data_IF_751464453047
#
_entry.id   IF_751464453047
#
_cell.length_a   1.000
_cell.length_b   1.000
_cell.length_c   1.000
_cell.angle_alpha   90.00
_cell.angle_beta   90.00
_cell.angle_gamma   90.00
#
_symmetry.space_group_name_H-M   'P 1'
#
loop_
_entity.id
_entity.type
_entity.pdbx_description
1 polymer ?
#
# COMPACT_ATOMS: atom_id res chain seq x y z
N UNK A 1 -23.36 19.03 1.69
CA UNK A 1 -22.35 19.30 2.85
C UNK A 1 -21.44 18.17 2.85
N UNK A 2 -20.13 18.26 2.97
CA UNK A 2 -19.15 17.22 3.36
C UNK A 2 -18.39 16.68 1.82
N UNK A 3 -17.49 17.41 1.70
CA UNK A 3 -16.33 17.21 1.82
C UNK A 3 -15.39 16.26 1.76
N UNK A 4 -15.04 15.20 1.14
CA UNK A 4 -14.07 14.33 1.26
C UNK A 4 -12.60 15.41 1.24
N UNK A 5 -11.73 15.55 2.28
CA UNK A 5 -10.22 16.14 2.17
C UNK A 5 -9.35 15.57 1.37
N UNK A 6 -8.68 16.57 1.02
CA UNK A 6 -7.08 16.04 0.07
C UNK A 6 -6.69 15.88 1.37
N UNK A 7 -6.04 13.84 1.18
CA UNK A 7 -5.21 13.57 2.35
C UNK A 7 -4.00 13.85 1.72
N UNK A 8 -2.77 14.97 1.69
CA UNK A 8 -1.77 15.32 2.09
C UNK A 8 -1.07 14.81 3.47
N UNK A 9 -1.17 13.92 3.58
CA UNK A 9 -0.15 12.97 4.18
C UNK A 9 1.13 13.88 4.57
N UNK A 10 1.35 14.65 5.54
CA UNK A 10 2.65 16.02 5.59
C UNK A 10 3.45 14.34 5.92
N UNK A 11 3.95 13.32 4.67
CA UNK A 11 5.69 12.73 4.80
C UNK A 11 6.20 13.69 5.78
N UNK A 12 6.98 13.22 7.20
CA UNK A 12 7.66 13.65 7.76
C UNK A 12 9.03 13.06 7.10
N UNK A 13 9.55 13.36 6.18
CA UNK A 13 10.33 13.42 5.12
C UNK A 13 11.91 12.81 6.17
N UNK A 14 12.13 11.92 6.46
CA UNK A 14 13.62 11.97 7.12
C UNK A 14 14.46 12.76 6.29
N UNK A 15 15.26 13.04 7.62
CA UNK A 15 16.12 14.06 7.39
C UNK A 15 17.42 13.50 6.84
N UNK A 16 17.41 12.13 6.30
CA UNK A 16 18.35 11.65 5.76
C UNK A 16 17.77 11.11 4.30
N UNK A 17 18.39 11.09 2.80
CA UNK A 17 18.14 10.18 1.91
C UNK A 17 18.18 8.78 2.34
N UNK A 18 17.65 8.33 1.14
CA UNK A 18 18.09 6.98 0.73
C UNK A 18 19.72 6.59 0.18
N UNK A 19 20.20 7.43 -0.63
CA UNK A 19 21.43 7.67 -0.86
C UNK A 19 22.14 7.85 -0.11
N UNK A 20 22.14 8.50 0.97
CA UNK A 20 22.84 8.75 1.98
C UNK A 20 23.23 7.33 3.01
N UNK A 21 22.11 6.60 3.28
CA UNK A 21 22.03 5.68 4.03
C UNK A 21 22.51 4.79 3.63
N UNK A 22 22.65 4.21 2.28
CA UNK A 22 23.28 3.48 1.73
C UNK A 22 24.67 3.50 1.72
N UNK A 23 25.03 4.47 1.72
CA UNK A 23 26.71 5.12 1.66
C UNK A 23 27.43 4.75 3.12
N UNK A 24 26.10 5.10 4.02
CA UNK A 24 26.55 4.64 5.80
C UNK A 24 26.59 3.30 5.62
N UNK A 25 25.77 2.41 4.91
CA UNK A 25 25.89 1.04 5.03
C UNK A 25 26.87 0.64 4.63
N UNK A 26 27.55 0.86 3.47
CA UNK A 26 28.43 0.52 2.54
C UNK A 26 29.83 0.85 3.19
N UNK A 27 29.84 2.13 3.91
CA UNK A 27 30.96 2.37 5.14
C UNK A 27 31.01 1.14 6.29
N UNK A 28 29.82 1.37 6.77
CA UNK A 28 29.62 0.38 8.25
C UNK A 28 30.03 -1.62 7.40
N UNK A 29 30.27 -1.88 6.50
CA UNK A 29 30.75 -2.87 5.67
C UNK A 29 31.65 -3.32 6.22
N UNK A 30 32.80 -1.72 5.44
CA UNK A 30 34.19 -1.88 5.70
C UNK A 30 35.14 -1.41 6.61
N UNK A 31 34.43 -1.34 7.33
CA UNK A 31 35.04 -0.37 8.33
C UNK A 31 34.22 -0.24 10.05
N UNK A 32 33.18 -1.18 9.59
CA UNK A 32 32.23 -1.37 10.73
C UNK A 32 31.05 -0.40 11.22
N UNK A 33 30.07 -0.75 11.91
CA UNK A 33 29.43 -0.09 12.67
C UNK A 33 29.47 1.45 13.11
N UNK A 34 30.28 0.80 14.18
CA UNK A 34 31.09 1.97 15.21
C UNK A 34 31.68 3.12 14.77
N UNK A 35 33.10 2.66 14.07
CA UNK A 35 33.86 3.38 12.97
C UNK A 35 33.14 4.56 12.23
N UNK A 36 31.97 3.56 11.41
CA UNK A 36 31.26 4.50 10.22
C UNK A 36 30.35 5.33 10.93
N UNK A 37 30.01 5.19 11.76
CA UNK A 37 29.18 6.11 13.00
C UNK A 37 29.98 7.32 13.40
N UNK A 38 31.11 6.90 13.86
CA UNK A 38 31.78 8.06 14.38
C UNK A 38 32.50 9.11 12.94
N UNK A 39 32.82 8.80 11.61
CA UNK A 39 33.04 9.51 10.51
C UNK A 39 31.98 10.25 10.26
N UNK A 40 31.09 9.64 10.53
CA UNK A 40 29.65 10.38 9.69
C UNK A 40 28.85 11.09 10.55
N UNK A 41 29.40 11.34 11.80
CA UNK A 41 29.03 12.16 12.71
C UNK A 41 27.43 11.52 13.17
N UNK A 42 27.17 9.92 13.00
CA UNK A 42 26.10 9.50 13.53
C UNK A 42 25.90 8.66 15.20
N UNK A 43 25.13 8.48 15.53
CA UNK A 43 24.95 7.41 16.31
C UNK A 43 24.96 6.02 15.85
N UNK A 44 25.57 5.30 16.35
CA UNK A 44 25.68 3.40 15.85
C UNK A 44 24.40 3.21 15.48
N UNK A 45 23.10 3.41 16.78
CA UNK A 45 22.08 2.80 16.51
C UNK A 45 21.40 3.43 15.56
N UNK A 46 21.48 4.55 15.15
CA UNK A 46 20.55 5.14 13.58
C UNK A 46 21.28 3.99 12.46
N UNK A 47 22.22 3.37 12.60
CA UNK A 47 22.83 2.28 11.48
C UNK A 47 22.14 1.40 11.30
N UNK A 48 21.95 0.93 12.69
CA UNK A 48 20.72 -0.51 13.12
C UNK A 48 19.87 -0.23 12.97
N UNK A 49 19.11 0.65 13.17
CA UNK A 49 17.64 1.55 12.83
C UNK A 49 17.21 0.93 11.50
N UNK A 50 17.81 1.91 10.49
CA UNK A 50 18.32 2.26 9.48
C UNK A 50 18.15 0.54 8.81
N UNK A 51 19.15 -0.28 8.93
CA UNK A 51 19.22 -1.76 8.39
C UNK A 51 18.04 -2.68 8.69
N UNK A 52 17.51 -2.47 9.98
CA UNK A 52 16.39 -3.13 10.54
C UNK A 52 15.26 -2.61 9.68
N UNK A 53 15.01 -1.80 9.30
CA UNK A 53 13.91 -0.67 8.53
C UNK A 53 13.87 -1.36 6.99
N UNK A 54 15.21 -1.10 6.35
CA UNK A 54 15.50 -1.65 5.02
C UNK A 54 14.99 -3.23 5.04
N UNK A 55 15.38 -3.92 5.93
CA UNK A 55 15.80 -5.44 5.58
C UNK A 55 13.57 -5.76 6.01
N UNK A 56 13.40 -4.73 6.99
CA UNK A 56 11.34 -5.04 7.31
C UNK A 56 10.82 -4.74 5.44
N UNK A 57 11.07 -3.27 5.32
CA UNK A 57 10.84 -2.88 3.90
C UNK A 57 10.68 -3.69 2.58
N UNK A 58 11.77 -4.17 2.53
CA UNK A 58 12.38 -5.63 1.48
C UNK A 58 11.14 -6.70 1.79
N UNK A 59 11.27 -7.39 3.12
CA UNK A 59 10.26 -8.31 3.66
C UNK A 59 8.90 -7.60 3.42
N UNK A 60 8.25 -6.78 3.76
CA UNK A 60 6.76 -6.51 3.71
C UNK A 60 6.76 -6.41 1.53
N UNK A 61 7.21 -5.92 1.26
CA UNK A 61 7.19 -5.54 0.24
C UNK A 61 7.43 -7.00 -1.28
N UNK A 62 8.23 -7.87 -0.57
CA UNK A 62 8.38 -9.49 -1.47
C UNK A 62 6.86 -9.85 -1.00
N UNK A 63 6.27 -10.13 0.37
CA UNK A 63 5.30 -10.43 0.69
C UNK A 63 3.74 -9.56 -0.02
N UNK A 64 3.74 -8.30 0.06
CA UNK A 64 2.45 -7.65 -1.16
C UNK A 64 2.88 -7.94 -2.49
N UNK A 65 4.09 -8.50 -2.94
CA UNK A 65 4.21 -8.91 -4.26
C UNK A 65 3.44 -10.10 -4.68
N UNK A 66 3.73 -11.14 -3.55
CA UNK A 66 3.23 -12.64 -3.74
C UNK A 66 1.81 -12.43 -4.00
N UNK A 67 1.26 -11.94 -2.38
CA UNK A 67 -0.27 -11.44 -2.86
C UNK A 67 -0.92 -10.64 -4.03
N UNK A 68 -0.39 -9.85 -4.59
CA UNK A 68 -0.89 -9.37 -6.05
C UNK A 68 -0.48 -10.57 -6.79
N UNK A 69 0.58 -11.09 -7.32
CA UNK A 69 0.28 -12.34 -8.04
C UNK A 69 -0.49 -13.59 -7.97
N UNK A 70 -0.46 -13.97 -6.28
CA UNK A 70 -1.99 -15.08 -5.95
C UNK A 70 -3.50 -13.71 -6.45
N UNK A 71 -3.69 -12.98 -5.95
CA UNK A 71 -4.65 -12.04 -6.61
C UNK A 71 -4.91 -12.09 -8.01
N UNK A 72 -4.09 -11.95 -8.83
CA UNK A 72 -4.20 -11.98 -10.09
C UNK A 72 -4.53 -13.54 -10.83
N UNK A 73 -3.82 -13.93 -10.29
CA UNK A 73 -4.64 -15.94 -10.65
C UNK A 73 -5.70 -15.93 -10.25
N UNK A 74 -6.44 -15.46 -9.04
CA UNK A 74 -7.69 -15.65 -8.33
C UNK A 74 -8.39 -15.37 -9.18
N UNK A 75 -8.18 -14.03 -9.51
CA UNK A 75 -8.89 -13.32 -10.37
C UNK A 75 -9.57 -13.79 -11.56
N UNK A 76 -8.19 -14.44 -12.31
CA UNK A 76 -8.35 -15.39 -13.47
C UNK A 76 -8.72 -16.73 -13.50
N UNK A 77 -9.23 -17.35 -12.58
CA UNK A 77 -9.58 -18.79 -12.39
C UNK A 77 -11.06 -18.17 -11.83
N UNK A 78 -11.35 -17.14 -11.10
CA UNK A 78 -12.81 -16.36 -11.00
C UNK A 78 -13.31 -16.00 -12.53
N UNK A 79 -12.80 -15.39 -13.04
CA UNK A 79 -12.78 -15.20 -14.59
C UNK A 79 -13.29 -16.42 -15.57
N UNK A 80 -12.82 -17.56 -15.54
CA UNK A 80 -12.88 -18.32 -16.55
C UNK A 80 -13.83 -19.16 -15.78
N UNK A 81 -14.34 -19.01 -14.41
CA UNK A 81 -15.21 -19.93 -14.15
C UNK A 81 -16.67 -19.39 -13.97
N UNK A 82 -16.92 -18.13 -13.99
CA UNK A 82 -17.66 -17.12 -14.63
C UNK A 82 -18.09 -16.98 -15.98
N UNK A 83 -17.04 -17.19 -16.90
CA UNK A 83 -17.44 -17.52 -18.38
C UNK A 83 -18.04 -19.00 -18.94
N UNK A 84 -17.53 -20.34 -17.76
CA UNK A 84 -18.47 -21.17 -18.01
C UNK A 84 -19.44 -21.38 -17.22
N UNK A 85 -19.75 -20.49 -16.37
CA UNK A 85 -21.26 -19.89 -16.23
C UNK A 85 -21.61 -18.93 -17.22
N UNK A 86 -22.70 -19.52 -18.01
CA UNK A 86 -23.16 -18.64 -18.90
C UNK A 86 -23.78 -17.55 -17.63
N UNK A 87 -24.33 -16.25 -18.41
CA UNK A 87 -24.72 -15.18 -17.69
C UNK A 87 -26.31 -15.49 -17.02
N UNK A 88 -26.27 -16.19 -16.05
CA UNK A 88 -27.50 -17.40 -15.41
C UNK A 88 -27.68 -16.73 -13.60
N UNK A 89 -27.48 -15.44 -13.76
CA UNK A 89 -28.40 -15.34 -12.79
C UNK A 89 -27.87 -13.22 -12.31
N UNK A 90 -28.33 -12.52 -12.68
CA UNK A 90 -29.07 -11.24 -12.48
C UNK A 90 -30.12 -11.30 -11.67
N UNK A 91 -30.46 -12.45 -10.50
CA UNK A 91 -31.52 -12.19 -9.27
C UNK A 91 -30.70 -12.43 -8.66
N UNK A 92 -30.55 -10.93 -7.43
CA UNK A 92 -30.94 -11.09 -6.00
C UNK A 92 -29.15 -10.35 -5.48
N UNK A 93 -29.19 -8.87 -5.61
CA UNK A 93 -28.22 -8.18 -4.74
C UNK A 93 -29.07 -6.99 -4.83
N UNK A 94 -30.44 -6.74 -3.31
CA UNK A 94 -30.83 -6.16 -2.93
C UNK A 94 -30.28 -4.34 -2.92
N UNK A 95 -30.67 -3.78 -3.72
CA UNK A 95 -29.25 -2.34 -3.62
C UNK A 95 -30.34 -1.40 -2.41
N UNK A 96 -30.08 -1.67 -1.22
CA UNK A 96 -30.24 -0.86 -0.25
C UNK A 96 -29.52 0.40 -0.19
N UNK A 97 -29.42 1.40 -0.77
CA UNK A 97 -28.51 2.19 -0.18
C UNK A 97 -28.78 3.40 -1.65
N UNK A 98 -29.98 3.77 -1.02
CA UNK A 98 -30.14 5.70 -1.38
C UNK A 98 -30.65 5.70 -3.30
N UNK A 99 -31.59 6.03 -3.69
CA UNK A 99 -31.60 7.21 -4.87
C UNK A 99 -32.91 7.56 -5.04
N UNK A 100 -33.17 8.44 -3.33
CA UNK A 100 -34.82 9.30 -3.72
C UNK A 100 -34.58 10.12 -4.97
N UNK A 101 -34.96 9.93 -5.78
CA UNK A 101 -35.09 10.98 -6.79
C UNK A 101 -36.74 10.36 -7.84
N UNK A 102 -38.01 11.54 -7.00
CA UNK A 102 -38.28 11.76 -8.14
C UNK A 102 -39.94 11.24 -9.13
N UNK A 103 -40.80 11.13 -8.62
CA UNK A 103 -41.89 11.43 -9.50
C UNK A 103 -43.22 11.72 -8.76
N UNK A 104 -42.82 13.37 -8.12
CA UNK A 104 -44.52 13.53 -7.73
C UNK A 104 -45.05 13.99 -9.05
N UNK A 105 -45.92 13.34 -9.59
CA UNK A 105 -46.36 13.60 -10.70
C UNK A 105 -48.04 13.00 -11.15
N UNK A 106 -49.13 13.42 -10.73
CA UNK A 106 -50.43 13.18 -11.26
C UNK A 106 -50.80 11.28 -11.02
N UNK A 107 -52.03 11.47 -10.15
CA UNK A 107 -53.58 11.76 -10.65
C UNK A 107 -54.18 11.40 -9.00
N UNK A 108 -55.22 12.03 -8.61
CA UNK A 108 -56.10 11.53 -7.78
C UNK A 108 -57.26 12.70 -7.38
N UNK A 109 -58.20 13.06 -8.63
CA UNK A 109 -59.43 13.48 -8.01
C UNK A 109 -59.94 14.28 -8.78
#
# INVERSE_FOLDING_TARGET
MATAANGVSKRKQSRYSAKYRSEAFSLAERIGVAAAASELGLHATQIYQWRAKAAHEKFVGDRERQLREENARLKRQLAEKTEFAPARSLVGRPATGSMLISHAQRLAA
#
